data_IF_042490886190
#
_entry.id   IF_042490886190
#
_cell.length_a   1.000
_cell.length_b   1.000
_cell.length_c   1.000
_cell.angle_alpha   90.00
_cell.angle_beta   90.00
_cell.angle_gamma   90.00
#
_symmetry.space_group_name_H-M   'P 1'
#
loop_
_entity.id
_entity.type
_entity.pdbx_description
1 polymer ?
#
# COMPACT_ATOMS: atom_id res chain seq x y z
N UNK A 1 -0.96 27.72 -20.09
CA UNK A 1 0.01 27.82 -20.09
C UNK A 1 0.23 25.95 -18.96
N UNK A 2 0.96 25.00 -19.59
CA UNK A 2 1.21 24.05 -18.91
C UNK A 2 2.02 24.52 -17.32
N UNK A 3 1.71 23.87 -16.18
CA UNK A 3 2.49 24.08 -15.07
C UNK A 3 4.23 23.70 -15.08
N UNK A 4 5.05 24.23 -15.20
CA UNK A 4 6.82 23.46 -15.17
C UNK A 4 6.44 22.28 -14.48
N UNK A 5 7.08 21.47 -14.76
CA UNK A 5 6.90 19.93 -14.16
C UNK A 5 7.35 20.18 -12.18
N UNK A 6 6.90 19.54 -11.67
CA UNK A 6 7.10 19.30 -10.23
C UNK A 6 8.44 19.11 -10.21
N UNK A 7 9.50 19.99 -9.55
CA UNK A 7 10.96 19.60 -9.75
C UNK A 7 10.86 18.78 -8.14
N UNK A 8 11.39 17.20 -8.51
CA UNK A 8 11.36 16.48 -7.14
C UNK A 8 12.97 16.82 -6.66
N UNK A 9 13.38 16.40 -5.39
CA UNK A 9 14.22 15.83 -4.86
C UNK A 9 14.57 14.58 -4.59
N UNK A 10 15.02 13.90 -5.57
CA UNK A 10 15.29 12.41 -5.82
C UNK A 10 15.40 11.83 -4.84
N UNK A 11 15.37 10.58 -4.29
CA UNK A 11 15.54 9.35 -3.16
C UNK A 11 16.40 8.52 -3.42
N UNK A 12 17.42 8.03 -2.76
CA UNK A 12 18.32 6.77 -3.04
C UNK A 12 17.25 6.05 -2.18
N UNK A 13 17.10 5.11 -2.60
CA UNK A 13 15.65 4.34 -1.70
C UNK A 13 16.98 2.70 -1.82
N UNK A 14 16.61 2.05 -0.73
CA UNK A 14 16.98 0.87 -0.43
C UNK A 14 16.27 -0.27 -0.56
N UNK A 15 16.54 -1.05 -0.46
CA UNK A 15 15.49 -2.18 -0.66
C UNK A 15 16.26 -3.55 -0.28
N UNK A 16 15.55 -4.46 0.48
CA UNK A 16 16.41 -5.49 1.53
C UNK A 16 16.96 -6.57 0.04
N UNK A 17 17.76 -7.40 -0.16
CA UNK A 17 17.42 -8.55 -0.38
C UNK A 17 17.46 -9.72 0.68
N UNK A 18 17.05 -11.41 0.45
CA UNK A 18 17.14 -12.11 0.89
C UNK A 18 15.75 -12.14 1.24
N UNK A 19 15.46 -12.69 2.35
CA UNK A 19 14.05 -13.43 2.67
C UNK A 19 12.80 -12.57 2.24
N UNK A 20 12.45 -11.67 2.74
CA UNK A 20 11.66 -10.83 2.86
C UNK A 20 11.82 -9.79 1.21
N UNK A 21 13.06 -9.96 0.12
CA UNK A 21 12.81 -9.09 -1.01
C UNK A 21 11.72 -9.25 -1.91
N UNK A 22 10.76 -10.49 -2.09
CA UNK A 22 9.90 -10.98 -2.97
C UNK A 22 8.57 -10.05 -2.59
N UNK A 23 8.73 -10.28 -1.04
CA UNK A 23 7.15 -9.15 -0.16
C UNK A 23 7.34 -7.95 -0.82
N UNK A 24 8.77 -7.30 -0.19
CA UNK A 24 8.83 -5.96 -0.36
C UNK A 24 8.59 -5.64 -2.45
N UNK A 25 9.05 -6.28 -2.75
CA UNK A 25 8.93 -6.24 -4.82
C UNK A 25 7.20 -6.09 -4.74
N UNK A 26 6.87 -7.37 -4.70
CA UNK A 26 5.08 -7.24 -4.46
C UNK A 26 4.45 -6.04 -4.01
N UNK A 27 4.78 -5.91 -2.72
CA UNK A 27 4.07 -4.37 -2.37
C UNK A 27 4.70 -3.32 -3.28
N UNK A 28 5.82 -3.13 -3.53
CA UNK A 28 6.00 -2.51 -4.19
C UNK A 28 5.38 -1.90 -5.58
N UNK A 29 5.09 -3.11 -6.01
CA UNK A 29 4.30 -3.05 -7.41
C UNK A 29 2.61 -2.92 -7.41
N UNK A 30 2.29 -3.44 -6.34
CA UNK A 30 1.15 -3.00 -5.81
C UNK A 30 0.88 -1.34 -5.35
N UNK A 31 2.03 -0.72 -4.84
CA UNK A 31 2.31 0.59 -4.51
C UNK A 31 1.91 1.14 -5.94
N UNK A 32 2.63 0.67 -7.19
CA UNK A 32 2.57 0.98 -8.42
C UNK A 32 4.28 1.71 -8.31
N UNK A 33 4.95 1.34 -7.36
CA UNK A 33 6.32 1.71 -7.37
C UNK A 33 7.10 0.43 -8.42
N UNK A 34 6.91 0.10 -9.91
CA UNK A 34 8.04 -1.11 -10.64
C UNK A 34 9.01 -0.43 -10.21
N UNK A 35 9.78 -1.98 -10.38
CA UNK A 35 11.30 -2.31 -9.55
C UNK A 35 11.73 -2.96 -10.37
N UNK A 36 12.79 -2.04 -11.23
CA UNK A 36 13.29 -3.01 -12.38
C UNK A 36 14.88 -2.96 -12.16
N UNK A 37 15.40 -3.92 -11.89
CA UNK A 37 16.57 -4.65 -11.21
C UNK A 37 17.70 -4.96 -12.17
N UNK A 38 19.00 -3.86 -13.03
CA UNK A 38 19.56 -3.77 -13.54
C UNK A 38 20.67 -4.27 -13.12
N UNK A 39 21.13 -4.95 -12.01
CA UNK A 39 22.20 -5.41 -11.31
C UNK A 39 21.95 -6.22 -10.12
N UNK A 40 22.53 -7.17 -9.47
CA UNK A 40 22.27 -7.83 -8.30
C UNK A 40 21.95 -6.48 -7.53
N UNK A 41 22.35 -5.52 -7.10
CA UNK A 41 22.67 -4.47 -6.18
C UNK A 41 21.76 -3.10 -6.56
N UNK A 42 21.35 -3.14 -7.81
CA UNK A 42 20.95 -1.80 -8.14
C UNK A 42 19.38 -1.99 -9.31
N UNK A 43 18.56 -1.25 -9.09
CA UNK A 43 17.59 -1.09 -9.96
C UNK A 43 17.42 0.49 -9.89
N UNK A 44 16.06 0.84 -11.23
CA UNK A 44 15.22 1.97 -11.48
C UNK A 44 14.13 1.27 -10.91
N UNK A 45 13.94 2.65 -9.94
CA UNK A 45 12.26 2.35 -9.76
C UNK A 45 11.06 3.51 -11.00
N UNK A 46 10.22 2.89 -11.00
CA UNK A 46 9.42 3.69 -12.02
C UNK A 46 8.39 4.81 -11.14
N UNK A 47 9.12 5.71 -10.94
CA UNK A 47 8.64 7.16 -9.85
C UNK A 47 9.65 8.03 -9.89
N UNK A 48 9.69 9.39 -10.54
CA UNK A 48 10.21 10.53 -10.33
C UNK A 48 10.82 11.09 -9.38
N UNK A 49 10.66 10.76 -8.11
CA UNK A 49 10.75 10.67 -6.88
C UNK A 49 12.13 9.88 -6.29
N UNK A 50 12.21 8.66 -6.76
CA UNK A 50 13.70 8.06 -6.90
C UNK A 50 14.47 7.69 -7.70
N UNK A 51 15.54 8.02 -7.36
CA UNK A 51 16.55 8.38 -8.49
C UNK A 51 17.13 6.83 -8.29
N UNK A 52 17.12 6.53 -7.31
CA UNK A 52 18.44 4.75 -7.58
C UNK A 52 17.40 3.73 -6.00
N UNK A 53 17.35 2.91 -7.23
CA UNK A 53 17.23 1.32 -6.12
C UNK A 53 18.15 0.69 -5.39
N UNK A 54 18.52 0.33 -4.52
CA UNK A 54 19.57 -0.04 -3.98
C UNK A 54 19.57 -1.38 -3.01
N UNK A 55 20.04 -2.48 -3.72
CA UNK A 55 19.55 -3.99 -3.04
C UNK A 55 20.57 -3.95 -2.26
N UNK A 56 20.68 -4.20 -0.85
CA UNK A 56 21.49 -4.80 0.07
C UNK A 56 21.26 -5.67 1.12
N UNK A 57 21.63 -6.05 1.98
CA UNK A 57 20.89 -6.71 3.46
C UNK A 57 21.03 -6.36 4.45
N UNK A 58 19.88 -5.96 5.01
CA UNK A 58 18.94 -5.22 5.40
C UNK A 58 19.76 -5.04 6.80
N UNK A 59 21.15 -5.20 7.36
CA UNK A 59 21.93 -4.62 8.36
C UNK A 59 22.52 -3.44 7.84
N UNK A 60 23.17 -3.36 6.35
CA UNK A 60 24.07 -2.63 5.23
C UNK A 60 23.21 -1.46 5.03
N UNK A 61 21.52 -1.95 4.91
CA UNK A 61 20.70 -0.72 4.20
C UNK A 61 20.55 0.28 6.00
N UNK A 62 20.30 -0.03 7.11
CA UNK A 62 20.16 0.39 8.15
C UNK A 62 21.76 1.10 8.53
N UNK A 63 22.57 0.52 8.37
CA UNK A 63 24.34 1.55 8.37
C UNK A 63 24.07 2.39 7.44
N UNK A 64 23.77 2.44 6.15
CA UNK A 64 24.02 3.53 4.99
C UNK A 64 23.03 4.25 5.09
N UNK A 65 21.99 4.48 5.46
CA UNK A 65 20.90 5.31 5.86
C UNK A 65 21.05 6.48 6.85
N UNK A 66 21.73 5.66 7.61
CA UNK A 66 22.51 6.15 9.51
C UNK A 66 23.39 7.02 8.75
N UNK A 67 24.79 6.75 7.86
CA UNK A 67 25.61 7.40 7.26
C UNK A 67 24.84 8.43 6.48
N UNK A 68 23.70 8.15 5.88
CA UNK A 68 23.32 9.46 4.86
C UNK A 68 24.00 8.94 3.48
N UNK A 69 24.09 7.70 3.08
CA UNK A 69 24.46 7.12 1.93
C UNK A 69 23.10 6.75 0.87
N UNK A 70 22.07 6.52 1.60
CA UNK A 70 20.96 6.62 1.46
C UNK A 70 19.68 6.93 1.84
N UNK A 71 18.98 7.73 1.64
CA UNK A 71 18.06 8.61 1.92
C UNK A 71 17.00 7.47 3.02
N UNK A 72 16.34 6.78 2.14
CA UNK A 72 15.52 5.75 2.99
C UNK A 72 15.89 4.23 2.12
N UNK A 73 14.88 3.53 3.48
CA UNK A 73 15.20 2.15 3.09
C UNK A 73 13.99 0.96 3.80
N UNK A 74 13.59 0.55 2.68
CA UNK A 74 12.56 -0.65 3.46
C UNK A 74 13.46 -1.40 4.37
N UNK A 75 13.05 -1.91 5.29
CA UNK A 75 13.87 -2.89 6.05
C UNK A 75 13.25 -3.59 7.12
N UNK A 76 13.11 -5.15 6.89
CA UNK A 76 12.52 -6.09 8.01
C UNK A 76 13.06 -6.02 9.12
N UNK A 77 11.83 -5.86 10.47
CA UNK A 77 11.64 -5.86 11.44
C UNK A 77 12.85 -6.39 12.42
N UNK A 78 12.66 -7.55 12.76
CA UNK A 78 14.12 -8.61 13.08
C UNK A 78 15.01 -8.25 12.50
N UNK A 79 15.32 -8.08 11.87
CA UNK A 79 16.76 -8.21 10.80
C UNK A 79 17.63 -6.85 11.25
N UNK A 80 16.59 -5.63 11.65
CA UNK A 80 17.54 -4.54 12.45
C UNK A 80 17.16 -4.24 13.87
N UNK A 81 16.30 -4.86 14.23
CA UNK A 81 15.76 -4.88 15.76
C UNK A 81 16.83 -4.58 17.12
N UNK A 82 18.25 -5.56 16.61
CA UNK A 82 19.29 -5.36 17.25
C UNK A 82 20.21 -4.05 17.31
N UNK A 83 20.36 -3.62 15.55
CA UNK A 83 20.68 -2.47 15.70
C UNK A 83 19.78 -1.11 16.46
N UNK A 84 18.69 -1.41 16.26
CA UNK A 84 17.53 -0.48 17.53
C UNK A 84 18.14 -0.74 18.40
N UNK A 85 18.86 -1.63 19.05
CA UNK A 85 19.23 -1.20 20.58
C UNK A 85 20.78 -0.58 21.26
N UNK A 86 21.41 -0.54 19.81
CA UNK A 86 22.16 -0.43 19.66
C UNK A 86 22.74 1.88 19.68
N UNK A 87 22.85 2.20 20.73
CA UNK A 87 21.87 3.79 21.15
C UNK A 87 22.84 4.45 19.95
N UNK A 88 24.14 5.06 19.70
CA UNK A 88 24.36 6.35 18.99
C UNK A 88 23.69 6.85 17.48
N UNK A 89 23.14 5.26 16.90
CA UNK A 89 22.99 5.27 15.27
C UNK A 89 21.29 6.01 15.76
N UNK A 90 20.47 5.76 16.04
CA UNK A 90 19.12 5.40 16.48
C UNK A 90 18.84 7.15 15.74
N UNK A 91 19.65 8.25 16.31
CA UNK A 91 19.30 9.31 16.33
C UNK A 91 19.68 9.93 15.45
N UNK A 92 19.62 8.99 14.46
CA UNK A 92 20.47 9.74 12.70
C UNK A 92 19.09 9.17 12.41
N UNK A 93 18.13 8.22 12.45
CA UNK A 93 17.03 7.56 11.74
C UNK A 93 15.83 7.52 12.00
N UNK A 94 15.04 8.12 10.98
CA UNK A 94 13.13 8.46 11.26
C UNK A 94 12.99 7.28 10.55
N UNK A 95 11.99 6.69 12.14
CA UNK A 95 11.67 5.24 11.55
C UNK A 95 10.08 5.56 11.70
N UNK A 96 9.81 4.77 10.19
CA UNK A 96 7.79 4.48 9.88
C UNK A 96 7.45 3.29 9.52
N UNK A 97 6.53 2.81 10.97
CA UNK A 97 6.32 1.17 10.55
C UNK A 97 5.50 1.30 9.18
N UNK A 98 5.47 0.16 8.99
CA UNK A 98 4.03 0.14 7.65
C UNK A 98 3.92 -0.89 7.81
N UNK A 99 4.18 -1.94 8.13
CA UNK A 99 3.25 -3.60 8.81
C UNK A 99 4.18 -3.80 10.31
N UNK A 100 3.42 -4.69 10.55
CA UNK A 100 4.11 -5.88 12.11
C UNK A 100 5.19 -6.37 11.66
N UNK A 101 5.86 -6.44 10.09
CA UNK A 101 6.77 -7.24 9.84
C UNK A 101 8.14 -6.26 9.18
N UNK A 102 7.17 -4.90 8.58
CA UNK A 102 8.50 -4.01 7.51
C UNK A 102 8.24 -2.59 8.33
N UNK A 103 9.72 -2.41 8.08
CA UNK A 103 10.06 -0.64 8.72
C UNK A 103 10.45 -0.15 7.28
N UNK A 104 9.53 1.75 6.86
CA UNK A 104 10.55 2.39 6.32
C UNK A 104 11.36 3.25 6.92
N UNK A 105 12.67 3.32 7.20
CA UNK A 105 13.74 3.57 7.63
C UNK A 105 14.07 5.27 6.44
N UNK A 106 14.75 6.05 7.18
CA UNK A 106 14.83 7.68 6.46
C UNK A 106 16.01 8.07 7.38
N UNK A 107 17.07 8.68 6.44
CA UNK A 107 18.25 9.13 7.17
C UNK A 107 17.55 10.59 7.74
N UNK A 108 17.66 11.24 9.25
CA UNK A 108 16.98 12.17 9.67
C UNK A 108 17.21 13.53 9.01
N UNK A 109 18.21 14.17 8.30
CA UNK A 109 18.37 14.97 7.25
C UNK A 109 17.60 14.56 6.11
N UNK A 110 17.65 13.52 5.41
CA UNK A 110 17.28 13.76 3.97
C UNK A 110 15.73 13.76 4.78
N UNK A 111 15.23 13.21 5.58
CA UNK A 111 13.48 13.32 5.98
C UNK A 111 13.39 14.39 6.06
N UNK A 112 14.29 15.41 6.65
CA UNK A 112 14.23 17.10 6.85
C UNK A 112 13.72 17.38 5.83
N UNK A 113 14.65 17.13 4.49
CA UNK A 113 14.83 18.00 3.43
C UNK A 113 13.82 17.04 2.51
N UNK A 114 12.89 16.42 2.21
CA UNK A 114 12.32 15.68 1.71
C UNK A 114 11.20 14.79 2.00
N UNK A 115 10.83 15.38 2.89
CA UNK A 115 9.53 14.71 4.30
C UNK A 115 8.72 14.67 3.23
N UNK A 116 7.84 15.34 2.15
CA UNK A 116 7.20 15.48 1.09
C UNK A 116 7.09 13.99 0.61
N UNK A 117 8.25 14.18 -0.51
CA UNK A 117 8.12 12.93 -0.95
C UNK A 117 8.00 11.55 -0.53
N UNK A 118 9.12 11.47 1.05
CA UNK A 118 8.77 9.94 1.53
C UNK A 118 7.68 10.03 2.28
N UNK A 119 6.43 11.23 2.58
CA UNK A 119 5.35 10.68 3.22
C UNK A 119 4.33 10.28 1.72
N UNK A 120 4.36 10.75 0.51
CA UNK A 120 4.08 9.83 -0.61
C UNK A 120 4.17 8.88 -0.86
N UNK A 121 5.01 8.53 -0.83
CA UNK A 121 5.88 7.44 -0.69
C UNK A 121 5.19 6.13 0.02
N UNK A 122 5.12 7.01 1.65
CA UNK A 122 4.51 5.85 2.54
C UNK A 122 3.05 5.77 2.16
N UNK A 123 2.06 6.84 1.98
CA UNK A 123 1.05 7.12 1.99
C UNK A 123 0.71 5.82 0.80
N UNK A 124 1.36 5.77 -0.67
CA UNK A 124 1.12 4.83 -1.52
C UNK A 124 1.62 3.35 -1.11
N UNK A 125 2.56 3.18 -0.18
CA UNK A 125 3.17 2.05 0.20
C UNK A 125 1.72 1.27 1.51
N UNK A 126 1.29 2.24 2.34
CA UNK A 126 0.39 1.74 3.50
C UNK A 126 -1.08 1.52 2.87
N UNK A 127 -1.26 1.87 1.42
CA UNK A 127 -2.55 2.13 0.61
C UNK A 127 -2.51 0.58 -0.25
N UNK A 128 -1.52 0.31 -0.50
CA UNK A 128 -1.36 -0.79 -0.70
C UNK A 128 -1.43 -1.81 0.17
N UNK A 129 -0.60 -2.22 1.26
CA UNK A 129 -0.77 -2.72 2.46
C UNK A 129 -2.59 -2.66 2.67
N UNK A 130 -2.97 -1.58 2.97
CA UNK A 130 -4.58 -1.92 3.41
C UNK A 130 -5.32 -2.65 2.43
N UNK A 131 -4.89 -2.20 0.77
CA UNK A 131 -5.72 -3.56 0.10
C UNK A 131 -5.50 -4.61 0.06
N UNK A 132 -4.30 -5.08 0.46
CA UNK A 132 -4.08 -6.60 0.20
C UNK A 132 -5.01 -7.40 1.38
N UNK A 133 -5.61 -6.93 2.01
CA UNK A 133 -6.83 -7.81 2.84
C UNK A 133 -8.24 -7.61 2.49
N UNK A 134 -8.64 -6.96 1.41
CA UNK A 134 -9.47 -5.92 0.99
C UNK A 134 -9.97 -6.91 -0.45
N UNK A 135 -11.42 -6.48 -0.70
CA UNK A 135 -12.05 -6.82 -2.02
C UNK A 135 -13.03 -5.77 -2.34
N UNK A 136 -13.32 -5.25 -4.06
CA UNK A 136 -14.59 -5.12 -4.18
C UNK A 136 -15.10 -6.21 -4.80
N UNK A 137 -16.24 -6.18 -4.28
CA UNK A 137 -17.67 -7.14 -4.88
C UNK A 137 -18.52 -6.15 -5.07
N UNK A 138 -19.13 -6.40 -6.59
CA UNK A 138 -20.17 -6.09 -7.46
C UNK A 138 -21.21 -6.93 -7.84
N UNK A 139 -22.38 -6.57 -7.29
CA UNK A 139 -23.79 -7.16 -7.53
C UNK A 139 -24.61 -6.73 -8.02
N UNK A 140 -25.51 -7.62 -8.75
CA UNK A 140 -27.36 -7.01 -9.34
C UNK A 140 -28.13 -7.58 -8.15
N UNK A 141 -29.18 -6.80 -8.35
CA UNK A 141 -29.82 -6.79 -6.96
C UNK A 141 -31.73 -6.27 -7.56
N UNK A 142 -32.71 -6.61 -7.49
CA UNK A 142 -34.07 -6.68 -7.52
C UNK A 142 -34.26 -5.56 -6.38
N UNK A 143 -35.08 -3.95 -6.71
CA UNK A 143 -35.65 -3.51 -5.67
C UNK A 143 -35.95 -3.86 -4.43
N UNK A 144 -36.81 -4.94 -4.36
CA UNK A 144 -37.61 -5.46 -3.31
C UNK A 144 -36.40 -6.04 -2.50
N UNK A 145 -35.71 -6.61 -2.66
CA UNK A 145 -34.76 -6.96 -2.29
C UNK A 145 -32.66 -6.55 -2.05
N UNK A 146 -33.08 -5.63 -2.41
CA UNK A 146 -31.91 -4.20 -1.86
C UNK A 146 -31.83 -4.15 -0.59
N UNK A 147 -32.90 -4.09 0.04
CA UNK A 147 -32.71 -3.25 1.42
C UNK A 147 -31.92 -4.65 2.46
N UNK A 148 -32.23 -6.07 2.21
CA UNK A 148 -31.82 -7.32 2.88
C UNK A 148 -30.12 -7.18 2.01
N UNK A 149 -30.15 -6.95 1.10
CA UNK A 149 -28.44 -7.16 0.13
C UNK A 149 -27.54 -6.02 1.18
N UNK A 150 -28.28 -4.72 1.53
CA UNK A 150 -27.45 -4.05 2.06
C UNK A 150 -27.12 -4.00 3.88
N UNK A 151 -28.06 -4.46 4.07
CA UNK A 151 -27.89 -5.21 5.78
C UNK A 151 -26.78 -6.23 5.90
N UNK A 152 -26.55 -6.55 4.76
CA UNK A 152 -25.48 -8.25 4.82
C UNK A 152 -23.77 -7.21 5.03
N UNK A 153 -23.79 -6.24 3.79
CA UNK A 153 -22.56 -5.60 3.20
C UNK A 153 -21.74 -4.71 3.73
N UNK A 154 -20.48 -5.16 4.52
CA UNK A 154 -19.58 -4.53 4.71
C UNK A 154 -19.28 -3.23 4.02
N UNK A 155 -18.90 -2.13 4.39
CA UNK A 155 -18.31 -0.45 3.65
C UNK A 155 -17.42 -0.15 3.90
N UNK A 156 -16.67 0.70 3.42
CA UNK A 156 -15.58 1.89 4.25
C UNK A 156 -16.60 3.08 4.69
N UNK A 157 -17.24 3.32 4.02
CA UNK A 157 -18.55 4.29 4.15
C UNK A 157 -20.01 3.63 4.01
N UNK A 158 -20.63 3.44 2.81
CA UNK A 158 -21.25 2.92 2.29
C UNK A 158 -21.20 2.53 1.27
N UNK A 159 -22.45 1.61 0.70
CA UNK A 159 -21.78 0.38 -0.47
C UNK A 159 -22.73 1.21 -1.12
N UNK A 160 -21.85 1.70 -2.69
CA UNK A 160 -22.59 2.61 -3.48
C UNK A 160 -23.55 1.53 -4.04
N UNK A 161 -24.88 2.09 -4.89
CA UNK A 161 -25.80 1.53 -5.30
C UNK A 161 -26.35 2.43 -6.96
N UNK A 162 -26.11 1.95 -7.45
CA UNK A 162 -26.53 2.39 -9.07
C UNK A 162 -27.30 1.60 -9.89
N UNK A 163 -28.80 2.31 -10.66
CA UNK A 163 -29.66 1.85 -11.13
C UNK A 163 -29.34 1.30 -12.62
N UNK A 164 -29.48 0.03 -12.77
CA UNK A 164 -29.26 -0.68 -14.21
C UNK A 164 -30.00 0.07 -14.68
N UNK A 165 -30.01 -0.60 -16.56
CA UNK A 165 -31.13 -0.50 -17.90
C UNK A 165 -31.89 -0.77 -17.71
N UNK A 166 -31.97 -2.21 -16.80
CA UNK A 166 -33.21 -2.94 -16.60
C UNK A 166 -34.07 -2.27 -15.69
N UNK A 167 -35.50 -2.24 -15.68
CA UNK A 167 -35.73 -1.36 -14.63
C UNK A 167 -35.91 -2.26 -13.34
N UNK A 168 -36.26 -1.73 -12.18
CA UNK A 168 -36.25 -2.21 -11.12
C UNK A 168 -35.30 -2.92 -10.50
N UNK A 169 -33.37 -2.86 -11.12
CA UNK A 169 -32.29 -3.61 -10.62
C UNK A 169 -31.65 -2.53 -10.31
N UNK A 170 -30.82 -3.21 -9.30
CA UNK A 170 -29.20 -2.06 -9.28
C UNK A 170 -28.28 -2.90 -9.82
N UNK A 171 -27.22 -2.16 -9.65
CA UNK A 171 -25.71 -2.82 -9.27
C UNK A 171 -25.51 -2.08 -7.75
N UNK A 172 -24.79 -3.16 -7.08
CA UNK A 172 -24.13 -2.47 -5.23
C UNK A 172 -22.84 -2.94 -5.48
N UNK A 173 -21.86 -1.63 -5.47
CA UNK A 173 -20.46 -2.22 -5.31
C UNK A 173 -20.10 -1.77 -3.76
N UNK A 174 -19.25 -2.78 -2.97
CA UNK A 174 -18.98 -2.11 -1.51
C UNK A 174 -17.77 -3.28 -1.53
N UNK A 175 -16.64 -2.10 -0.79
CA UNK A 175 -15.16 -2.82 -0.54
C UNK A 175 -15.24 -3.68 1.02
N UNK A 176 -15.17 -4.71 0.89
CA UNK A 176 -15.00 -5.92 2.21
C UNK A 176 -13.52 -6.83 2.36
N UNK A 177 -14.08 -7.30 3.30
CA UNK A 177 -12.40 -7.93 3.89
C UNK A 177 -12.65 -9.25 3.02
N UNK A 178 -11.34 -9.44 2.96
CA UNK A 178 -11.18 -10.78 2.02
C UNK A 178 -11.30 -12.11 2.69
N UNK A 179 -11.43 -12.33 4.27
CA UNK A 179 -11.66 -12.92 4.93
C UNK A 179 -12.92 -13.30 4.61
N UNK A 180 -14.02 -12.41 4.63
CA UNK A 180 -15.27 -12.80 4.73
C UNK A 180 -16.45 -12.99 3.59
N UNK A 181 -15.73 -12.86 2.44
CA UNK A 181 -16.04 -13.04 1.24
C UNK A 181 -16.83 -14.37 0.76
N UNK A 182 -16.58 -15.54 1.66
CA UNK A 182 -16.58 -16.80 1.39
C UNK A 182 -17.83 -17.31 2.15
N UNK A 183 -18.29 -16.42 2.99
CA UNK A 183 -19.08 -16.44 3.72
C UNK A 183 -20.41 -15.65 3.29
N UNK A 184 -19.42 -14.38 3.21
CA UNK A 184 -20.71 -13.40 2.25
C UNK A 184 -21.36 -13.38 1.07
N UNK A 185 -20.74 -14.22 0.14
CA UNK A 185 -21.35 -14.41 -1.19
C UNK A 185 -22.74 -15.55 -1.33
N UNK A 186 -22.62 -16.53 -0.43
CA UNK A 186 -23.51 -17.85 -0.11
C UNK A 186 -25.10 -16.61 0.88
N UNK A 187 -24.68 -16.12 1.42
CA UNK A 187 -25.45 -15.16 2.41
C UNK A 187 -26.52 -14.20 1.33
N UNK A 188 -25.84 -13.52 -0.07
CA UNK A 188 -25.86 -12.23 -0.74
C UNK A 188 -27.12 -13.22 -1.67
N UNK A 189 -26.47 -14.64 -2.11
CA UNK A 189 -27.22 -15.18 -3.09
C UNK A 189 -28.66 -15.70 -2.27
N UNK A 190 -28.90 -16.00 -0.87
CA UNK A 190 -29.99 -16.15 -0.25
C UNK A 190 -31.12 -15.24 0.03
N UNK A 191 -31.03 -13.68 -0.16
CA UNK A 191 -31.49 -12.69 0.04
C UNK A 191 -31.95 -11.91 -1.12
N UNK A 192 -31.34 -12.76 -2.73
CA UNK A 192 -31.57 -12.49 -3.78
C UNK A 192 -30.61 -11.45 -4.97
N UNK A 193 -29.17 -11.03 -4.30
CA UNK A 193 -28.55 -11.20 -4.89
C UNK A 193 -28.09 -11.66 -6.70
N UNK A 194 -27.27 -11.51 -7.50
CA UNK A 194 -27.11 -12.14 -8.19
C UNK A 194 -25.78 -11.66 -8.96
N UNK A 195 -25.19 -11.78 -10.02
CA UNK A 195 -24.37 -11.72 -11.07
C UNK A 195 -23.15 -11.19 -10.00
N UNK A 196 -22.89 -12.28 -9.12
CA UNK A 196 -21.74 -11.36 -7.86
C UNK A 196 -20.16 -11.30 -8.61
N UNK A 197 -19.41 -10.54 -8.17
CA UNK A 197 -18.19 -10.83 -8.99
C UNK A 197 -17.12 -9.98 -7.83
N UNK A 198 -16.18 -10.99 -7.67
CA UNK A 198 -14.85 -10.34 -6.72
C UNK A 198 -13.97 -9.95 -7.52
N UNK A 199 -13.51 -8.89 -7.57
CA UNK A 199 -12.43 -7.84 -8.03
C UNK A 199 -11.44 -7.64 -6.77
N UNK A 200 -9.82 -7.67 -7.15
CA UNK A 200 -8.91 -7.50 -6.39
C UNK A 200 -8.88 -5.84 -6.85
N UNK A 201 -8.28 -4.96 -5.04
CA UNK A 201 -8.21 -3.89 -5.28
C UNK A 201 -6.14 -3.56 -5.14
N UNK A 202 -5.92 -2.99 -5.68
CA UNK A 202 -4.14 -3.26 -5.68
C UNK A 202 -3.50 -1.66 -4.68
N UNK A 203 -4.42 -1.04 -4.45
CA UNK A 203 -4.25 0.29 -3.70
C UNK A 203 -5.71 0.83 -3.15
N UNK A 204 -5.51 0.88 -1.19
CA UNK A 204 -6.57 1.85 -1.10
C UNK A 204 -6.04 3.01 -0.26
N UNK A 205 -6.58 4.46 -0.81
CA UNK A 205 -6.11 5.73 0.14
C UNK A 205 -7.05 6.18 0.72
N UNK A 206 -7.41 6.45 1.61
CA UNK A 206 -8.25 7.33 3.06
C UNK A 206 -7.30 8.13 2.63
N UNK A 207 -8.41 9.16 2.15
CA UNK A 207 -8.48 10.54 2.46
C UNK A 207 -8.57 11.15 3.75
N UNK A 208 -7.98 12.13 4.45
CA UNK A 208 -7.97 12.19 5.94
C UNK A 208 -9.19 13.11 6.14
N UNK A 209 -10.40 12.38 6.20
CA UNK A 209 -11.21 12.54 7.27
C UNK A 209 -10.95 11.90 8.76
N UNK A 210 -11.17 12.54 9.46
CA UNK A 210 -10.62 12.03 10.94
C UNK A 210 -12.28 11.29 10.95
N UNK A 211 -12.01 10.01 10.85
CA UNK A 211 -13.47 9.24 11.26
C UNK A 211 -13.40 9.21 13.15
#
# INVERSE_FOLDING_TARGET
MAQPPVEFSPIKLGLPMGVMESEVLSLMNAADLRVDRLTPHYAIVDDPRISDGIFSEPRDLWTMVAQGELDAALVPFDDVAEEMRKRPVIKQIHIEPLSGELLFIANQKSWQERSQEMTDLLMLLRGAIEARGRVLLVLNVAEENLQEVLKLLPALRSPTVSPLAEPHLFSVMSVVPRDEVNRLIPELLRVGATDIIELPISKLIRGGGKD
#
